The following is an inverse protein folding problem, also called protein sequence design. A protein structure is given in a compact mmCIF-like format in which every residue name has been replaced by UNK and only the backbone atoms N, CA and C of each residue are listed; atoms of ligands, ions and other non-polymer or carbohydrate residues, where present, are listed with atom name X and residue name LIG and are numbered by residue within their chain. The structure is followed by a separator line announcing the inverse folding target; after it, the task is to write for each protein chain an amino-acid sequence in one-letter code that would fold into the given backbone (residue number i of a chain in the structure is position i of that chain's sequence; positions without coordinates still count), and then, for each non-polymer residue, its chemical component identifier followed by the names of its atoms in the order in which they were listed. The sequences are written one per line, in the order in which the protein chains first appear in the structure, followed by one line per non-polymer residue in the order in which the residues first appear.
data_IF_853025851867
#
_entry.id   IF_853025851867
#
_cell.length_a   1.000
_cell.length_b   1.000
_cell.length_c   1.000
_cell.angle_alpha   90.00
_cell.angle_beta   90.00
_cell.angle_gamma   90.00
#
_symmetry.space_group_name_H-M   'P 1'
#
loop_
_entity.id
_entity.type
_entity.pdbx_description
1 polymer ?
#
# COMPACT_ATOMS: atom_id res chain seq x y z
N UNK A 1 0.91 7.83 19.68
CA UNK A 1 2.30 7.77 19.04
C UNK A 1 2.45 6.83 18.15
N UNK A 2 2.65 6.67 17.12
CA UNK A 2 3.01 5.61 16.05
C UNK A 2 4.73 5.87 15.43
N UNK A 3 5.00 4.69 14.63
CA UNK A 3 6.29 4.57 13.97
C UNK A 3 6.45 6.16 12.91
N UNK A 4 5.48 6.42 12.74
CA UNK A 4 5.77 7.12 11.56
C UNK A 4 5.31 8.65 12.01
N UNK A 5 5.02 9.37 13.25
CA UNK A 5 4.45 10.56 13.95
C UNK A 5 5.58 10.85 15.24
N UNK A 6 6.71 9.94 15.48
CA UNK A 6 8.08 10.60 16.15
C UNK A 6 7.26 10.67 17.69
N UNK A 7 7.86 10.76 18.89
CA UNK A 7 7.85 10.86 20.38
C UNK A 7 6.72 12.12 20.41
N UNK A 8 6.74 13.60 19.96
CA UNK A 8 5.75 14.20 20.50
C UNK A 8 4.26 13.78 19.88
N UNK A 9 4.56 12.68 18.86
CA UNK A 9 3.25 12.38 18.17
C UNK A 9 2.20 13.76 17.09
N UNK A 10 1.24 13.30 16.79
CA UNK A 10 0.62 14.82 16.23
C UNK A 10 -0.94 14.56 17.21
N UNK A 11 -1.51 15.79 17.16
CA UNK A 11 -2.59 16.42 17.74
C UNK A 11 -3.89 15.99 16.75
N UNK A 12 -4.90 15.16 17.32
CA UNK A 12 -5.85 14.95 16.46
C UNK A 12 -7.20 15.55 16.81
N UNK A 13 -7.36 16.28 14.85
CA UNK A 13 -8.41 17.38 14.86
C UNK A 13 -9.78 16.67 14.84
N UNK A 14 -10.10 15.57 14.17
CA UNK A 14 -11.04 14.99 13.81
C UNK A 14 -11.30 13.30 13.79
N UNK A 15 -12.62 12.74 13.77
CA UNK A 15 -12.22 11.14 13.96
C UNK A 15 -13.18 11.11 12.45
N UNK A 16 -12.88 10.03 12.21
CA UNK A 16 -13.70 9.61 11.38
C UNK A 16 -14.76 8.46 11.59
N UNK A 17 -15.83 8.40 11.67
CA UNK A 17 -16.74 7.30 12.08
C UNK A 17 -17.50 6.54 11.02
N UNK A 18 -16.90 4.97 10.84
CA UNK A 18 -18.43 4.27 10.27
C UNK A 18 -18.57 3.29 10.62
N UNK A 19 -19.59 2.19 10.21
CA UNK A 19 -19.95 1.36 10.09
C UNK A 19 -18.77 0.26 9.82
N UNK A 20 -18.90 -1.15 10.88
CA UNK A 20 -18.26 -1.52 11.26
C UNK A 20 -18.15 -2.83 9.94
N UNK A 21 -17.14 -3.27 9.20
CA UNK A 21 -17.20 -4.34 7.92
C UNK A 21 -16.35 -5.56 8.92
N UNK A 22 -17.42 -6.84 8.06
CA UNK A 22 -16.92 -8.52 8.20
C UNK A 22 -15.79 -8.32 7.17
N UNK A 23 -14.39 -8.12 7.62
CA UNK A 23 -13.53 -8.65 7.31
C UNK A 23 -13.58 -9.54 7.18
N UNK A 24 -13.08 -10.15 5.77
CA UNK A 24 -12.91 -12.32 5.25
C UNK A 24 -11.53 -12.11 4.91
N UNK A 25 -10.64 -10.70 4.14
CA UNK A 25 -9.34 -10.78 3.66
C UNK A 25 -8.91 -9.76 3.74
N UNK A 26 -8.06 -9.35 4.34
CA UNK A 26 -7.18 -7.82 3.89
C UNK A 26 -5.77 -8.13 2.59
N UNK A 27 -5.79 -7.26 1.70
CA UNK A 27 -4.81 -7.33 1.03
C UNK A 27 -4.19 -5.57 0.71
N UNK A 28 -2.90 -5.80 0.81
CA UNK A 28 -2.44 -4.73 0.35
C UNK A 28 -2.16 -4.33 -1.48
N UNK A 29 -3.01 -2.88 -1.35
CA UNK A 29 -2.61 -2.69 -2.65
C UNK A 29 -1.76 -1.09 -2.71
N UNK A 30 -1.11 -0.81 -3.83
CA UNK A 30 -0.38 0.67 -3.76
C UNK A 30 -0.10 0.94 -5.47
N UNK A 31 -0.26 2.45 -5.52
CA UNK A 31 0.32 2.57 -6.60
C UNK A 31 1.63 4.17 -6.37
N UNK A 32 2.42 4.18 -7.26
CA UNK A 32 3.30 4.55 -7.02
C UNK A 32 4.37 5.21 -8.15
N UNK A 33 5.05 6.18 -8.33
CA UNK A 33 6.03 6.78 -9.58
C UNK A 33 7.20 5.89 -9.42
N UNK A 34 7.23 4.81 -9.91
CA UNK A 34 8.75 4.10 -9.81
C UNK A 34 9.43 5.01 -10.52
N UNK A 35 10.57 5.80 -9.73
CA UNK A 35 11.64 6.60 -10.58
C UNK A 35 12.43 6.16 -11.49
N UNK A 36 12.98 4.75 -11.65
CA UNK A 36 13.71 4.05 -12.43
C UNK A 36 13.00 4.29 -13.93
N UNK A 37 11.79 3.38 -13.61
CA UNK A 37 11.10 3.24 -15.57
C UNK A 37 10.23 5.13 -15.83
N UNK A 38 9.66 5.57 -14.56
CA UNK A 38 9.37 6.93 -14.64
C UNK A 38 7.89 6.51 -15.24
N UNK A 39 7.23 5.38 -14.59
CA UNK A 39 5.83 5.42 -14.92
C UNK A 39 5.68 4.41 -13.36
N UNK A 40 3.88 4.63 -13.47
CA UNK A 40 3.34 4.20 -12.72
C UNK A 40 3.74 2.74 -12.10
N UNK A 41 3.70 2.37 -11.10
CA UNK A 41 3.75 1.39 -10.53
C UNK A 41 2.94 0.74 -9.55
N UNK A 42 2.17 -0.32 -9.66
CA UNK A 42 1.09 -0.52 -8.81
C UNK A 42 1.99 -2.15 -8.43
N UNK A 43 1.78 -1.91 -7.02
CA UNK A 43 2.13 -2.81 -6.15
C UNK A 43 0.73 -3.73 -5.16
N UNK A 44 1.06 -4.59 -5.28
CA UNK A 44 -0.09 -5.61 -4.63
C UNK A 44 0.69 -7.26 -3.53
N UNK A 45 -0.11 -7.26 -2.75
CA UNK A 45 0.47 -8.50 -1.87
C UNK A 45 -0.92 -9.09 -0.86
N UNK A 46 -0.82 -10.27 -1.14
CA UNK A 46 -1.97 -10.66 0.22
C UNK A 46 -1.65 -10.18 1.63
N UNK A 47 -0.78 -10.09 2.10
CA UNK A 47 -0.23 -9.58 3.20
C UNK A 47 -1.04 -7.98 3.47
N UNK A 48 -2.39 -7.93 3.43
CA UNK A 48 -2.78 -6.94 4.29
C UNK A 48 -2.94 -7.02 5.41
N UNK A 49 -2.52 -5.32 5.69
CA UNK A 49 -2.76 -5.04 7.29
C UNK A 49 -1.37 -5.05 8.08
N UNK A 50 -0.56 -5.48 7.06
CA UNK A 50 0.61 -5.21 7.70
C UNK A 50 1.81 -4.74 7.00
N UNK A 51 3.05 -4.23 7.57
CA UNK A 51 3.81 -3.07 6.89
C UNK A 51 4.53 -3.82 6.13
N UNK A 52 4.12 -3.31 4.98
CA UNK A 52 4.87 -3.47 3.67
C UNK A 52 6.31 -3.73 3.43
N UNK A 53 7.04 -2.38 4.11
CA UNK A 53 8.31 -2.67 3.61
C UNK A 53 9.09 -3.87 4.80
N UNK A 54 8.23 -4.28 6.05
CA UNK A 54 8.51 -5.43 7.01
C UNK A 54 8.40 -7.12 5.80
N UNK A 55 7.23 -7.05 5.16
CA UNK A 55 6.61 -7.76 3.67
C UNK A 55 8.04 -7.76 2.71
N UNK A 56 8.56 -6.50 2.44
CA UNK A 56 9.75 -6.82 1.21
C UNK A 56 11.00 -6.75 1.74
N UNK A 57 11.27 -7.20 3.14
CA UNK A 57 12.78 -7.03 3.81
C UNK A 57 12.71 -8.89 3.47
N UNK A 58 11.69 -9.54 4.32
CA UNK A 58 11.17 -11.06 4.77
C UNK A 58 10.69 -12.03 3.61
N UNK A 59 9.89 -11.53 2.85
CA UNK A 59 9.01 -12.31 2.44
C UNK A 59 9.06 -11.92 0.64
N UNK A 60 9.67 -11.35 -0.16
CA UNK A 60 9.92 -10.45 -1.35
C UNK A 60 8.59 -11.01 -2.10
N UNK A 61 8.54 -12.21 -2.22
CA UNK A 61 8.13 -13.19 -3.42
C UNK A 61 6.51 -12.89 -3.52
N UNK A 62 5.79 -12.48 -2.37
CA UNK A 62 4.01 -11.83 -1.76
C UNK A 62 4.28 -10.65 -2.13
N UNK A 63 4.93 -10.08 -2.91
CA UNK A 63 4.76 -8.53 -3.70
C UNK A 63 4.64 -8.80 -5.07
N UNK A 64 3.72 -8.19 -5.75
CA UNK A 64 3.23 -8.36 -7.02
C UNK A 64 3.66 -6.94 -7.49
N UNK A 65 4.66 -7.03 -8.72
CA UNK A 65 4.91 -5.43 -9.29
C UNK A 65 4.38 -5.21 -10.42
N UNK A 66 3.62 -4.45 -10.98
CA UNK A 66 2.79 -4.18 -12.29
C UNK A 66 3.19 -2.77 -12.80
N UNK A 67 4.13 -2.69 -13.99
CA UNK A 67 4.62 -1.60 -14.45
C UNK A 67 3.16 -0.96 -15.75
N UNK A 68 2.81 0.08 -15.52
CA UNK A 68 1.66 0.61 -16.34
C UNK A 68 2.34 1.25 -17.26
N UNK A 69 1.69 1.24 -17.95
CA UNK A 69 2.17 1.49 -19.46
C UNK A 69 1.15 3.47 -19.86
N UNK A 70 2.01 4.30 -19.76
CA UNK A 70 0.84 5.58 -19.50
C UNK A 70 -0.12 5.72 -21.20
N UNK A 71 0.60 5.47 -22.04
CA UNK A 71 -0.01 5.04 -22.95
C UNK A 71 -1.40 4.36 -23.28
N UNK A 72 -1.80 3.37 -22.20
CA UNK A 72 -2.84 2.38 -22.87
C UNK A 72 -3.64 2.41 -21.12
N UNK A 73 -2.97 2.49 -19.77
CA UNK A 73 -3.85 2.63 -18.50
C UNK A 73 -3.21 1.13 -17.64
N UNK A 74 -3.64 1.02 -16.94
CA UNK A 74 -4.16 -0.21 -16.12
C UNK A 74 -4.96 -1.01 -16.97
N UNK A 75 -4.66 -2.33 -16.90
CA UNK A 75 -4.82 -3.38 -18.23
C UNK A 75 -5.36 -4.88 -17.35
N UNK A 76 -6.83 -4.87 -17.63
CA UNK A 76 -7.58 -6.44 -17.33
C UNK A 76 -7.05 -7.34 -18.55
N UNK A 77 -6.03 -8.12 -18.30
CA UNK A 77 -5.71 -9.14 -19.31
C UNK A 77 -6.44 -9.60 -20.44
#
# INVERSE_FOLDING_TARGET
VTHQTGPEGKKVNRLLIEEGADIKKELYVSLVVDRVSQKVALMASSEGGMDIEEVAAHTPEKIHTLIIEPSEGLKDS
#
